data_IF_126650730017
#
_entry.id   IF_126650730017
#
_cell.length_a   1.000
_cell.length_b   1.000
_cell.length_c   1.000
_cell.angle_alpha   90.00
_cell.angle_beta   90.00
_cell.angle_gamma   90.00
#
_symmetry.space_group_name_H-M   'P 1'
#
loop_
_entity.id
_entity.type
_entity.pdbx_description
1 polymer ?
#
# COMPACT_ATOMS: atom_id res chain seq x y z
N UNK A 1 -26.05 5.71 5.72
CA UNK A 1 -24.70 5.06 6.26
C UNK A 1 -23.21 5.25 5.56
N UNK A 2 -22.62 5.83 5.87
CA UNK A 2 -21.08 6.12 5.32
C UNK A 2 -19.62 5.74 6.02
N UNK A 3 -19.04 4.84 4.93
CA UNK A 3 -17.49 4.32 5.08
C UNK A 3 -16.73 4.44 4.09
N UNK A 4 -15.60 4.89 4.56
CA UNK A 4 -14.53 4.86 4.29
C UNK A 4 -13.57 3.79 4.00
N UNK A 5 -13.45 3.36 2.80
CA UNK A 5 -12.35 2.24 2.44
C UNK A 5 -10.89 2.29 2.79
N UNK A 6 -10.19 1.91 3.75
CA UNK A 6 -8.98 2.28 4.25
C UNK A 6 -8.10 1.03 4.01
N UNK A 7 -7.94 -0.18 3.60
CA UNK A 7 -7.32 -0.81 3.27
C UNK A 7 -7.90 -1.51 2.47
N UNK A 8 -7.08 -2.81 1.73
CA UNK A 8 -7.43 -3.81 1.23
C UNK A 8 -6.95 -5.16 1.54
N UNK A 9 -7.75 -6.67 1.32
CA UNK A 9 -7.57 -7.58 1.74
C UNK A 9 -7.61 -8.58 0.43
N UNK A 10 -7.30 -9.42 0.22
CA UNK A 10 -7.09 -10.28 -0.19
C UNK A 10 -7.62 -12.13 -0.01
N UNK A 11 -9.24 -12.44 -0.21
CA UNK A 11 -8.97 -14.30 0.15
C UNK A 11 -9.09 -14.84 -1.41
N UNK A 12 -8.40 -16.18 -1.36
CA UNK A 12 -8.11 -17.06 -2.46
C UNK A 12 -10.28 -17.28 -2.95
N UNK A 13 -10.87 -17.05 -1.93
CA UNK A 13 -12.15 -17.62 -1.83
C UNK A 13 -13.32 -16.31 -2.20
N UNK A 14 -13.26 -15.18 -1.87
CA UNK A 14 -13.84 -14.41 -1.88
C UNK A 14 -13.66 -12.90 -2.97
N UNK A 15 -12.02 -13.11 -3.42
CA UNK A 15 -11.09 -12.24 -3.67
C UNK A 15 -11.11 -11.12 -3.22
N UNK A 16 -11.10 -9.79 -3.77
CA UNK A 16 -11.01 -8.60 -2.85
C UNK A 16 -11.94 -8.39 -2.01
N UNK A 17 -11.12 -7.71 -0.57
CA UNK A 17 -12.01 -6.92 0.26
C UNK A 17 -11.55 -5.95 0.60
N UNK A 18 -12.48 -5.20 0.79
CA UNK A 18 -12.65 -3.78 1.45
C UNK A 18 -12.86 -3.83 2.69
N UNK A 19 -11.56 -2.87 3.10
CA UNK A 19 -11.47 -2.76 4.79
C UNK A 19 -11.73 -1.33 5.19
N UNK A 20 -12.35 -0.92 6.12
CA UNK A 20 -12.81 0.49 6.35
C UNK A 20 -13.54 0.62 7.71
N UNK A 21 -13.27 1.41 8.00
CA UNK A 21 -14.51 2.39 9.19
C UNK A 21 -15.41 2.99 9.00
N UNK A 22 -16.70 2.70 9.88
CA UNK A 22 -17.86 3.34 9.69
C UNK A 22 -18.21 4.63 10.15
N UNK A 23 -18.20 5.52 9.62
CA UNK A 23 -18.32 6.87 10.28
C UNK A 23 -19.80 7.35 10.56
N UNK A 24 -20.99 6.76 9.68
CA UNK A 24 -22.45 7.18 9.86
C UNK A 24 -23.57 6.36 9.78
N UNK A 25 -23.27 6.28 10.62
CA UNK A 25 -25.25 5.02 9.91
C UNK A 25 -25.30 4.09 10.70
N UNK A 26 -25.49 2.67 9.85
CA UNK A 26 -25.09 1.36 9.72
C UNK A 26 -25.00 0.96 8.61
N UNK A 27 -24.12 -0.26 8.63
CA UNK A 27 -24.16 -1.14 7.08
C UNK A 27 -24.61 -2.60 7.61
N UNK A 28 -25.22 -3.15 6.39
CA UNK A 28 -26.25 -4.11 6.51
C UNK A 28 -25.67 -5.56 5.66
N UNK A 29 -25.47 -6.53 5.76
CA UNK A 29 -25.36 -7.36 4.69
C UNK A 29 -26.77 -7.92 3.78
N UNK A 30 -26.45 -8.31 2.49
CA UNK A 30 -27.42 -7.96 1.04
C UNK A 30 -27.63 -7.12 0.82
N UNK A 31 -27.70 -5.69 1.40
CA UNK A 31 -27.93 -4.55 1.03
C UNK A 31 -26.95 -3.59 0.59
N UNK A 32 -27.97 -2.82 -0.76
CA UNK A 32 -27.43 -1.99 -2.14
C UNK A 32 -27.13 -0.95 -1.53
N UNK A 33 -25.75 -0.41 -1.76
CA UNK A 33 -25.33 0.91 -1.07
C UNK A 33 -24.84 1.47 -2.66
N UNK A 34 -24.45 2.97 -2.98
CA UNK A 34 -23.46 3.71 -3.57
C UNK A 34 -22.04 3.34 -3.09
N UNK A 35 -21.36 3.64 -3.93
CA UNK A 35 -19.60 3.23 -4.24
C UNK A 35 -19.03 4.67 -4.51
N UNK A 36 -19.04 5.84 -3.98
CA UNK A 36 -18.33 6.89 -4.13
C UNK A 36 -17.11 6.85 -4.58
N UNK A 37 -16.75 7.09 -6.05
CA UNK A 37 -15.15 7.16 -6.17
C UNK A 37 -14.19 8.12 -6.38
N UNK A 38 -12.96 8.12 -6.35
CA UNK A 38 -12.05 9.47 -6.78
C UNK A 38 -12.39 10.43 -7.51
N UNK A 39 -12.75 9.43 -8.69
CA UNK A 39 -12.51 10.52 -10.15
C UNK A 39 -14.26 11.12 -9.97
N UNK A 40 -15.02 11.17 -8.65
CA UNK A 40 -16.20 11.58 -8.81
C UNK A 40 -17.62 11.11 -9.14
N UNK A 41 -17.29 9.77 -9.73
CA UNK A 41 -18.47 8.54 -10.63
C UNK A 41 -18.79 7.76 -8.69
N UNK A 42 -19.87 7.49 -9.17
CA UNK A 42 -21.02 7.33 -8.61
C UNK A 42 -21.42 5.83 -8.62
N UNK A 43 -21.39 4.41 -8.37
CA UNK A 43 -21.35 3.05 -8.73
C UNK A 43 -22.35 2.41 -7.67
N UNK A 44 -23.64 1.68 -7.77
CA UNK A 44 -24.29 1.03 -7.32
C UNK A 44 -23.79 -0.55 -6.95
N UNK A 45 -23.13 -0.81 -5.58
CA UNK A 45 -22.59 -1.69 -5.22
C UNK A 45 -23.48 -2.51 -3.72
N UNK A 46 -23.73 -3.84 -4.04
CA UNK A 46 -24.22 -5.10 -3.04
C UNK A 46 -22.85 -5.45 -2.48
N UNK A 47 -23.42 -4.86 -1.22
CA UNK A 47 -22.72 -5.75 -0.03
C UNK A 47 -23.15 -7.39 0.17
N UNK A 48 -22.43 -7.91 0.01
CA UNK A 48 -22.44 -9.69 0.32
C UNK A 48 -22.34 -10.26 1.26
N UNK A 49 -21.37 -9.62 2.12
CA UNK A 49 -20.75 -9.97 3.37
C UNK A 49 -20.18 -8.93 4.17
N UNK A 50 -20.26 -9.17 5.62
CA UNK A 50 -19.80 -8.11 6.63
C UNK A 50 -19.51 -9.04 7.54
N UNK A 51 -17.79 -8.37 7.91
CA UNK A 51 -17.23 -8.86 9.03
C UNK A 51 -16.88 -8.06 10.26
N UNK A 52 -16.74 -8.14 11.19
CA UNK A 52 -15.77 -7.37 11.87
C UNK A 52 -14.63 -8.21 12.33
N UNK A 53 -13.37 -7.68 12.91
CA UNK A 53 -12.65 -7.94 13.55
C UNK A 53 -12.57 -8.58 15.22
N UNK A 54 -12.43 -9.50 15.53
CA UNK A 54 -12.01 -10.16 16.93
C UNK A 54 -11.11 -10.82 17.30
N UNK A 55 -9.98 -10.48 17.85
CA UNK A 55 -8.65 -11.03 18.26
C UNK A 55 -8.05 -11.05 16.84
N UNK A 56 -7.22 -12.02 16.07
CA UNK A 56 -6.34 -12.18 15.64
C UNK A 56 -7.40 -12.79 14.05
N UNK A 57 -8.81 -13.00 14.32
CA UNK A 57 -9.65 -13.26 13.29
C UNK A 57 -11.10 -12.81 12.81
N UNK A 58 -11.69 -12.88 11.61
CA UNK A 58 -12.66 -12.46 11.70
C UNK A 58 -13.84 -12.95 11.69
N UNK A 59 -15.04 -12.03 11.95
CA UNK A 59 -16.47 -13.10 12.46
C UNK A 59 -17.24 -12.35 11.35
N UNK A 60 -17.99 -13.36 11.18
CA UNK A 60 -18.99 -12.72 10.31
C UNK A 60 -20.62 -12.13 10.88
N UNK A 61 -21.10 -10.89 10.46
CA UNK A 61 -22.17 -10.35 11.08
C UNK A 61 -23.13 -9.74 9.76
N UNK A 62 -24.53 -9.40 10.73
CA UNK A 62 -25.55 -9.15 9.75
C UNK A 62 -25.18 -7.63 9.46
N UNK A 63 -25.08 -6.93 10.27
CA UNK A 63 -25.11 -5.42 10.53
C UNK A 63 -24.06 -4.87 11.34
N UNK A 64 -23.12 -3.71 10.72
CA UNK A 64 -21.77 -3.06 11.65
C UNK A 64 -22.38 -1.39 11.78
N UNK A 65 -22.61 -0.98 13.00
CA UNK A 65 -22.64 0.42 13.23
C UNK A 65 -21.42 0.97 13.08
N UNK A 66 -21.74 2.65 13.36
CA UNK A 66 -20.50 3.74 12.94
C UNK A 66 -19.93 3.62 14.30
N UNK A 67 -18.39 4.15 13.85
CA UNK A 67 -17.11 4.10 15.08
C UNK A 67 -16.62 2.54 14.69
N UNK A 68 -17.37 1.30 14.39
CA UNK A 68 -16.45 -0.03 13.94
C UNK A 68 -15.64 -0.08 12.63
N UNK A 69 -14.79 -0.62 13.01
CA UNK A 69 -13.72 -1.33 11.57
C UNK A 69 -14.51 -2.64 11.03
N UNK A 70 -14.94 -2.21 10.11
CA UNK A 70 -15.35 -3.61 8.86
C UNK A 70 -14.65 -4.34 7.92
N UNK A 71 -14.52 -5.75 7.51
CA UNK A 71 -14.22 -5.84 6.12
C UNK A 71 -15.61 -6.19 4.92
N UNK A 72 -15.63 -6.01 4.02
CA UNK A 72 -16.91 -6.15 3.46
C UNK A 72 -16.43 -7.08 1.89
N UNK A 73 -17.04 -7.83 1.36
CA UNK A 73 -17.23 -8.26 0.54
C UNK A 73 -17.83 -8.67 -0.49
N UNK A 74 -17.85 -8.86 -2.04
CA UNK A 74 -19.10 -8.56 -3.20
C UNK A 74 -18.64 -7.15 -3.57
N UNK A 75 -17.86 -6.61 -3.46
CA UNK A 75 -17.70 -4.77 -3.96
C UNK A 75 -16.95 -5.44 -4.81
N UNK A 76 -17.06 -4.34 -6.69
CA UNK A 76 -16.10 -4.78 -7.40
C UNK A 76 -15.40 -3.15 -7.62
N UNK A 77 -14.48 -3.00 -7.99
CA UNK A 77 -13.84 -1.71 -8.89
C UNK A 77 -14.06 -0.85 -7.46
N UNK A 78 -13.71 -1.18 -6.57
CA UNK A 78 -12.96 -0.09 -6.02
C UNK A 78 -11.51 -0.21 -5.18
N UNK A 79 -11.38 1.20 -4.36
CA UNK A 79 -9.92 1.46 -3.92
C UNK A 79 -10.18 2.34 -3.29
N UNK A 80 -8.73 2.34 -2.22
CA UNK A 80 -8.68 2.93 -0.91
C UNK A 80 -8.96 4.36 -1.17
N UNK A 81 -9.36 4.85 0.14
CA UNK A 81 -9.94 6.74 -0.16
C UNK A 81 -11.32 6.35 -0.80
N UNK A 82 -12.05 5.65 -1.71
CA UNK A 82 -13.33 5.49 -1.68
C UNK A 82 -14.13 5.56 -0.67
N UNK A 83 -15.66 5.89 -0.97
CA UNK A 83 -16.58 6.15 0.31
C UNK A 83 -18.12 5.21 0.05
N UNK A 84 -17.99 4.49 0.76
CA UNK A 84 -19.56 3.61 0.65
C UNK A 84 -20.57 4.37 0.98
N UNK A 85 -21.78 4.81 0.54
CA UNK A 85 -22.66 5.47 0.67
C UNK A 85 -24.46 5.19 0.66
N UNK A 86 -24.51 5.97 1.54
CA UNK A 86 -26.82 6.03 1.09
C UNK A 86 -26.94 6.17 -0.24
N UNK A 87 -27.87 5.10 -0.51
CA UNK A 87 -28.37 4.97 -1.89
C UNK A 87 -29.37 6.36 -2.49
N UNK A 88 -29.99 7.04 -1.70
CA UNK A 88 -31.48 7.84 -1.76
C UNK A 88 -30.06 9.37 -1.70
N UNK A 89 -28.50 9.51 -0.79
CA UNK A 89 -28.09 10.65 -0.30
C UNK A 89 -26.67 10.33 -0.61
N UNK A 90 -26.21 10.17 -1.30
CA UNK A 90 -24.44 9.67 -1.36
C UNK A 90 -23.93 11.14 -1.63
N UNK A 91 -22.72 10.63 -0.09
CA UNK A 91 -22.14 11.55 0.30
C UNK A 91 -20.84 10.73 0.29
N UNK A 92 -19.46 11.12 -0.70
CA UNK A 92 -18.24 11.00 -0.47
C UNK A 92 -17.63 11.71 0.74
N UNK A 93 -16.55 11.14 1.67
CA UNK A 93 -15.87 11.60 2.66
C UNK A 93 -14.22 11.93 2.27
N UNK A 94 -13.75 12.61 2.78
CA UNK A 94 -12.78 13.53 2.35
C UNK A 94 -11.86 12.40 1.91
N UNK A 95 -10.85 12.32 0.75
CA UNK A 95 -10.58 11.29 -0.02
C UNK A 95 -8.85 11.03 0.59
N UNK A 96 -8.87 9.83 0.88
CA UNK A 96 -7.54 9.34 1.47
C UNK A 96 -6.11 9.56 0.34
N UNK A 97 -4.98 9.93 0.43
CA UNK A 97 -4.32 10.24 -0.70
C UNK A 97 -3.23 9.22 -0.42
N UNK A 98 -3.18 8.36 -1.66
CA UNK A 98 -1.54 7.30 -1.53
C UNK A 98 -0.44 7.81 -2.37
N UNK A 99 0.84 8.16 -1.08
CA UNK A 99 1.71 8.62 -1.99
C UNK A 99 2.05 7.99 -2.80
N UNK A 100 2.54 8.34 -3.92
CA UNK A 100 2.95 7.73 -5.34
C UNK A 100 4.35 6.90 -5.41
N UNK A 101 4.85 6.13 -5.52
CA UNK A 101 6.43 5.37 -5.38
C UNK A 101 7.41 6.67 -6.00
N UNK A 102 8.69 6.67 -5.06
CA UNK A 102 9.67 7.13 -5.43
C UNK A 102 10.93 6.96 -5.65
N UNK A 103 10.78 5.71 -5.59
CA UNK A 103 12.26 4.61 -5.96
C UNK A 103 11.40 3.39 -6.50
N UNK A 104 12.85 2.79 -7.33
CA UNK A 104 12.46 1.34 -8.28
C UNK A 104 13.23 0.72 -8.30
N UNK A 105 13.51 -0.55 -8.28
CA UNK A 105 14.17 -1.59 -7.84
C UNK A 105 13.98 -2.75 -8.98
N UNK A 106 14.94 -3.19 -9.94
CA UNK A 106 14.93 -4.22 -11.06
C UNK A 106 14.95 -5.42 -10.14
N UNK A 107 13.78 -6.48 -10.10
CA UNK A 107 13.80 -7.81 -9.70
C UNK A 107 14.00 -8.63 -10.83
N UNK A 108 14.69 -10.03 -10.57
CA UNK A 108 14.87 -10.62 -11.55
C UNK A 108 14.73 -12.19 -10.71
N UNK A 109 14.93 -13.23 -11.72
CA UNK A 109 14.79 -14.71 -11.55
C UNK A 109 16.77 -14.55 -10.94
N UNK A 110 17.13 -15.28 -9.60
CA UNK A 110 18.32 -15.89 -9.21
C UNK A 110 18.80 -16.86 -10.63
N UNK A 111 20.10 -16.14 -11.55
CA UNK A 111 20.48 -16.37 -12.26
C UNK A 111 21.94 -17.24 -11.90
N UNK A 112 22.46 -17.00 -10.40
CA UNK A 112 23.70 -17.13 -9.75
C UNK A 112 24.15 -18.64 -9.71
N UNK A 113 25.15 -19.00 -9.54
CA UNK A 113 25.68 -20.89 -9.18
C UNK A 113 24.67 -21.11 -7.81
N UNK A 114 24.34 -20.58 -7.13
CA UNK A 114 23.54 -20.67 -6.13
C UNK A 114 21.92 -21.12 -6.41
N UNK A 115 21.15 -20.58 -7.73
CA UNK A 115 20.16 -20.78 -8.12
C UNK A 115 20.02 -22.47 -7.77
N UNK A 116 18.54 -21.89 -6.81
CA UNK A 116 17.41 -23.18 -6.76
C UNK A 116 18.57 -23.91 -4.93
N UNK A 117 18.96 -23.34 -4.57
CA UNK A 117 19.57 -23.99 -3.43
C UNK A 117 18.98 -23.53 -2.16
N UNK A 118 18.08 -22.63 -2.13
CA UNK A 118 17.63 -22.22 -0.78
C UNK A 118 15.87 -22.17 -1.03
N UNK A 119 15.50 -21.44 -1.76
CA UNK A 119 14.08 -21.36 -2.33
C UNK A 119 13.48 -22.28 -3.28
N UNK A 120 12.14 -21.90 -2.90
CA UNK A 120 10.98 -23.30 -4.06
C UNK A 120 10.59 -22.27 -4.66
N UNK A 121 10.47 -21.37 -5.11
CA UNK A 121 9.82 -20.47 -6.00
C UNK A 121 11.30 -19.97 -6.46
N UNK A 122 11.68 -20.45 -7.98
CA UNK A 122 12.80 -19.96 -8.40
C UNK A 122 12.55 -19.73 -9.71
N UNK A 123 10.92 -19.42 -10.38
CA UNK A 123 10.87 -19.22 -11.86
C UNK A 123 10.29 -17.87 -11.92
N UNK A 124 10.57 -17.34 -13.26
CA UNK A 124 10.03 -16.15 -13.34
C UNK A 124 8.52 -15.95 -13.47
N UNK A 125 7.38 -16.87 -13.60
CA UNK A 125 6.24 -17.33 -13.01
C UNK A 125 5.74 -16.82 -12.36
N UNK A 126 6.81 -17.72 -11.21
CA UNK A 126 6.65 -17.80 -9.52
C UNK A 126 6.58 -16.28 -9.15
N UNK A 127 7.34 -15.59 -9.55
CA UNK A 127 7.99 -14.39 -9.43
C UNK A 127 7.20 -13.07 -9.68
N UNK A 128 6.33 -13.57 -10.97
CA UNK A 128 5.50 -12.67 -11.38
C UNK A 128 4.43 -12.98 -10.50
N UNK A 129 3.72 -14.24 -10.52
CA UNK A 129 2.34 -13.98 -10.02
C UNK A 129 2.41 -13.41 -8.32
N UNK A 130 3.43 -13.80 -7.83
CA UNK A 130 3.70 -13.03 -6.45
C UNK A 130 3.79 -11.62 -6.28
N UNK A 131 4.94 -11.02 -7.48
CA UNK A 131 4.36 -9.75 -7.61
C UNK A 131 3.00 -8.70 -7.72
N UNK A 132 2.66 -9.53 -8.75
CA UNK A 132 1.17 -8.75 -8.89
C UNK A 132 0.06 -9.21 -7.95
N UNK A 133 0.22 -10.58 -7.27
CA UNK A 133 -0.59 -10.47 -6.07
C UNK A 133 -0.22 -9.46 -4.99
N UNK A 134 0.99 -9.27 -4.58
CA UNK A 134 1.42 -7.96 -3.86
C UNK A 134 0.33 -6.82 -4.07
N UNK A 135 0.89 -6.55 -5.92
CA UNK A 135 0.12 -5.02 -5.97
C UNK A 135 -2.17 -5.22 -5.45
N UNK A 136 -2.39 -6.06 -5.51
CA UNK A 136 -3.73 -6.34 -5.01
C UNK A 136 -4.06 -5.76 -3.68
N UNK A 137 -2.98 -6.25 -2.79
CA UNK A 137 -3.02 -5.47 -1.50
C UNK A 137 -2.04 -4.71 -0.94
N UNK A 138 -1.60 -3.82 -1.79
CA UNK A 138 -0.48 -2.67 -1.63
C UNK A 138 -0.60 -1.85 -2.52
N UNK A 139 -1.50 -1.00 -2.48
CA UNK A 139 -1.49 0.30 -3.84
C UNK A 139 -0.25 1.35 -4.22
N UNK A 140 0.89 1.34 -2.80
CA UNK A 140 2.11 1.76 -3.07
C UNK A 140 2.80 1.02 -3.56
N UNK A 141 2.72 -0.36 -4.15
CA UNK A 141 3.38 -0.93 -5.41
C UNK A 141 3.25 -0.94 -6.43
N UNK A 142 3.89 -0.64 -7.25
CA UNK A 142 3.50 -0.70 -8.74
C UNK A 142 4.53 -1.92 -8.99
N UNK A 143 4.53 -2.48 -10.52
CA UNK A 143 5.08 -3.49 -10.83
C UNK A 143 4.90 -3.50 -12.62
N UNK A 144 6.39 -3.14 -13.31
CA UNK A 144 5.97 -3.00 -14.52
C UNK A 144 6.53 -4.52 -15.32
N UNK A 145 6.36 -4.69 -15.86
CA UNK A 145 7.12 -5.85 -17.33
C UNK A 145 8.02 -4.96 -17.98
N UNK A 146 8.97 -5.73 -18.01
CA UNK A 146 10.05 -5.49 -18.89
C UNK A 146 9.78 -5.86 -20.11
N UNK A 147 11.10 -5.74 -21.23
CA UNK A 147 11.26 -6.57 -22.55
C UNK A 147 11.84 -7.76 -22.10
N UNK A 148 12.22 -8.18 -20.87
CA UNK A 148 12.76 -9.27 -20.75
C UNK A 148 11.55 -10.03 -19.66
N UNK A 149 11.10 -11.33 -20.24
CA UNK A 149 10.11 -12.15 -19.10
C UNK A 149 10.75 -12.40 -17.51
N UNK A 150 12.09 -12.12 -17.60
CA UNK A 150 12.62 -12.75 -15.98
C UNK A 150 13.06 -11.77 -15.03
N UNK A 151 12.30 -10.22 -15.83
CA UNK A 151 13.16 -8.84 -14.75
C UNK A 151 11.70 -7.86 -15.14
N UNK A 152 11.20 -7.51 -13.80
CA UNK A 152 10.41 -6.73 -13.22
C UNK A 152 11.00 -5.33 -12.76
N UNK A 153 10.35 -4.63 -13.04
CA UNK A 153 10.82 -3.04 -12.57
C UNK A 153 9.74 -3.15 -11.57
N UNK A 154 10.46 -3.16 -10.30
CA UNK A 154 9.38 -2.77 -8.65
C UNK A 154 9.66 -1.40 -8.37
N UNK A 155 8.53 -0.63 -8.29
CA UNK A 155 8.30 0.46 -7.45
C UNK A 155 7.72 0.65 -6.55
N UNK A 156 8.37 1.27 -5.55
CA UNK A 156 7.85 1.62 -3.52
C UNK A 156 7.81 2.93 -3.27
N UNK A 157 7.53 3.02 -2.48
CA UNK A 157 7.54 4.23 -1.40
C UNK A 157 9.13 4.55 -1.39
N UNK A 158 9.62 3.91 -0.92
CA UNK A 158 11.05 3.96 -0.57
C UNK A 158 12.18 2.82 -0.47
N UNK A 159 13.18 2.67 0.21
CA UNK A 159 14.08 1.35 0.55
C UNK A 159 13.12 0.59 1.42
N UNK A 160 12.85 1.01 2.32
CA UNK A 160 12.04 0.14 3.55
C UNK A 160 10.85 -0.64 2.89
N UNK A 161 9.96 -0.18 2.10
CA UNK A 161 9.65 -0.64 2.10
C UNK A 161 9.66 -1.82 1.04
N UNK A 162 10.48 -1.44 0.17
CA UNK A 162 10.96 -2.64 -0.76
C UNK A 162 11.41 -3.55 -0.42
N UNK A 163 12.56 -3.49 0.84
CA UNK A 163 13.37 -4.35 1.46
C UNK A 163 12.37 -5.38 2.52
N UNK A 164 11.16 -4.92 2.65
CA UNK A 164 10.10 -5.42 3.70
C UNK A 164 9.22 -6.29 2.70
N UNK A 165 9.46 -6.03 1.25
CA UNK A 165 8.68 -7.10 0.59
C UNK A 165 9.77 -8.55 0.02
N UNK A 166 10.94 -7.88 -0.19
CA UNK A 166 12.12 -8.76 -0.50
C UNK A 166 12.48 -9.79 0.92
N UNK A 167 12.65 -9.50 1.66
CA UNK A 167 12.15 -10.02 3.06
C UNK A 167 10.87 -11.21 3.24
N UNK A 168 9.78 -10.55 2.83
CA UNK A 168 8.54 -11.27 3.31
C UNK A 168 8.54 -12.46 1.83
N UNK A 169 9.13 -12.10 0.72
CA UNK A 169 9.15 -13.00 -0.32
C UNK A 169 10.10 -13.92 -0.12
N UNK A 170 11.17 -14.25 0.36
CA UNK A 170 12.43 -14.76 0.89
C UNK A 170 12.00 -15.72 2.16
N UNK A 171 11.23 -15.20 3.02
CA UNK A 171 10.79 -16.02 4.23
C UNK A 171 9.42 -16.86 3.30
N UNK A 172 8.76 -16.65 2.42
CA UNK A 172 7.88 -17.04 1.73
C UNK A 172 8.79 -18.30 1.14
N UNK A 173 9.94 -18.27 0.74
CA UNK A 173 10.55 -19.23 0.19
C UNK A 173 10.84 -18.41 -1.26
N UNK A 174 11.14 -17.87 -2.01
CA UNK A 174 11.25 -17.39 -3.28
C UNK A 174 13.01 -17.16 -3.38
N UNK A 175 13.56 -17.75 -4.50
CA UNK A 175 14.61 -16.43 -4.78
C UNK A 175 14.95 -16.06 -5.76
N UNK A 176 15.19 -14.70 -5.78
CA UNK A 176 15.43 -14.08 -6.64
C UNK A 176 16.54 -12.71 -6.34
N UNK A 177 17.07 -12.09 -7.62
CA UNK A 177 18.00 -11.31 -7.45
C UNK A 177 17.46 -9.54 -7.46
N UNK A 178 17.87 -8.75 -6.28
CA UNK A 178 17.38 -6.94 -6.75
C UNK A 178 18.56 -6.38 -7.44
N UNK A 179 18.13 -5.49 -8.25
CA UNK A 179 19.21 -4.40 -8.50
C UNK A 179 19.02 -3.57 -7.26
N UNK A 180 19.93 -2.52 -8.05
CA UNK A 180 20.45 -1.00 -6.92
C UNK A 180 19.08 -0.39 -6.53
N UNK A 181 18.57 0.29 -5.86
CA UNK A 181 17.52 0.99 -6.13
C UNK A 181 17.52 2.48 -6.94
N UNK A 182 17.12 2.67 -7.46
CA UNK A 182 17.27 4.09 -8.32
C UNK A 182 15.62 5.18 -7.89
N UNK A 183 16.18 6.39 -7.27
CA UNK A 183 15.00 7.34 -7.89
C UNK A 183 14.49 7.41 -8.92
N UNK A 184 13.29 7.79 -8.55
CA UNK A 184 12.32 7.95 -9.24
C UNK A 184 12.65 9.21 -10.24
N UNK A 185 12.91 10.01 -11.35
CA UNK A 185 13.15 11.13 -12.14
C UNK A 185 11.54 11.45 -12.59
N UNK A 186 10.96 12.42 -11.86
CA UNK A 186 9.98 12.87 -12.84
C UNK A 186 10.08 14.01 -14.20
N UNK A 187 9.11 14.11 -14.80
CA UNK A 187 9.33 15.35 -15.86
C UNK A 187 8.35 16.10 -15.12
N UNK A 188 8.31 17.58 -14.91
CA UNK A 188 7.46 17.87 -14.03
C UNK A 188 7.33 19.49 -15.18
N UNK A 189 6.34 19.81 -15.98
CA UNK A 189 6.62 20.86 -16.74
C UNK A 189 7.83 21.03 -17.32
N UNK A 190 8.36 20.14 -18.23
CA UNK A 190 9.22 20.02 -19.13
C UNK A 190 10.63 19.89 -18.25
N UNK A 191 11.06 20.10 -16.74
CA UNK A 191 11.81 20.17 -15.73
C UNK A 191 11.95 19.19 -15.46
N UNK A 192 13.52 18.06 -15.46
CA UNK A 192 13.38 17.17 -14.95
C UNK A 192 13.64 17.21 -12.97
N UNK A 193 12.41 16.55 -12.20
CA UNK A 193 12.77 16.57 -10.92
C UNK A 193 12.58 15.14 -10.00
N UNK A 194 13.50 15.39 -8.72
CA UNK A 194 13.63 14.43 -8.02
C UNK A 194 12.55 14.79 -6.79
N UNK A 195 12.43 13.73 -6.24
CA UNK A 195 11.17 13.68 -5.32
C UNK A 195 12.49 14.28 -3.61
N UNK A 196 11.53 15.07 -3.26
CA UNK A 196 12.02 15.96 -2.00
C UNK A 196 11.02 15.70 -0.94
N UNK A 197 11.78 15.48 0.17
CA UNK A 197 10.84 14.80 1.59
C UNK A 197 11.14 15.52 2.53
N UNK A 198 9.93 15.80 3.39
CA UNK A 198 10.52 16.38 4.71
C UNK A 198 10.80 15.55 6.10
N UNK A 199 12.12 15.45 6.42
CA UNK A 199 12.63 14.55 7.31
C UNK A 199 12.57 14.91 8.70
N UNK A 200 11.64 14.46 9.45
CA UNK A 200 11.90 14.59 11.35
C UNK A 200 12.68 13.49 12.01
N UNK A 201 13.89 14.05 12.73
CA UNK A 201 14.49 12.95 13.31
C UNK A 201 14.66 13.13 14.94
N UNK A 202 13.52 12.66 15.78
CA UNK A 202 14.15 12.88 17.18
C UNK A 202 15.18 12.27 17.54
N UNK A 203 16.63 12.69 18.39
CA UNK A 203 17.75 12.43 18.95
C UNK A 203 17.92 12.72 20.45
N UNK A 204 18.44 12.55 21.09
CA UNK A 204 19.15 12.59 22.36
C UNK A 204 19.92 13.79 22.05
N UNK A 205 19.99 15.15 22.12
CA UNK A 205 20.68 16.45 22.68
C UNK A 205 22.23 16.17 21.75
N UNK A 206 23.11 14.94 22.40
CA UNK A 206 24.16 14.28 22.18
C UNK A 206 24.48 14.55 20.43
N UNK A 207 23.23 14.11 20.13
CA UNK A 207 23.50 13.46 19.13
C UNK A 207 22.89 14.06 18.13
N UNK A 208 22.49 15.18 18.69
CA UNK A 208 21.50 16.01 17.34
C UNK A 208 22.67 17.03 16.45
N UNK A 209 24.10 17.28 16.50
CA UNK A 209 24.66 17.94 16.12
C UNK A 209 25.32 16.67 14.64
N UNK A 210 25.58 15.21 15.43
CA UNK A 210 25.92 14.52 13.90
C UNK A 210 24.50 14.16 12.90
N UNK A 211 23.67 13.75 13.36
CA UNK A 211 22.60 14.03 12.98
C UNK A 211 22.18 15.40 11.67
N UNK A 212 22.76 17.13 11.98
CA UNK A 212 22.47 17.44 11.12
C UNK A 212 23.32 17.45 10.12
N UNK A 213 25.04 17.17 10.20
CA UNK A 213 25.89 16.73 10.00
C UNK A 213 25.93 15.53 8.67
N UNK A 214 25.04 14.38 9.29
CA UNK A 214 24.46 13.13 8.14
C UNK A 214 23.39 14.23 7.15
N UNK A 215 22.53 14.98 7.17
CA UNK A 215 21.63 15.83 6.72
C UNK A 215 22.18 16.45 5.60
N UNK A 216 23.22 17.46 6.46
CA UNK A 216 23.98 18.21 5.41
C UNK A 216 24.78 17.28 4.67
N UNK A 217 25.71 16.67 4.72
CA UNK A 217 26.27 16.00 3.78
C UNK A 217 25.32 15.22 2.59
N UNK A 218 24.36 15.39 2.61
CA UNK A 218 23.49 14.70 1.44
C UNK A 218 22.52 15.60 1.12
N UNK A 219 22.79 17.44 1.18
CA UNK A 219 22.28 18.49 0.85
C UNK A 219 20.75 18.52 1.23
N UNK A 220 20.81 18.17 2.57
CA UNK A 220 19.73 18.31 3.20
C UNK A 220 19.91 19.81 3.57
N UNK A 221 18.23 20.65 3.99
CA UNK A 221 18.24 21.90 4.53
C UNK A 221 17.49 21.61 6.19
N UNK A 222 18.11 22.24 6.67
CA UNK A 222 17.66 22.34 8.30
C UNK A 222 16.34 23.39 8.02
N UNK A 223 15.17 22.83 8.59
CA UNK A 223 14.02 23.55 8.21
C UNK A 223 14.00 24.31 10.01
N UNK A 224 13.45 23.38 10.85
CA UNK A 224 13.24 23.25 12.26
C UNK A 224 14.31 22.15 13.19
N UNK A 225 14.45 22.74 14.27
CA UNK A 225 15.22 22.27 15.77
C UNK A 225 14.58 22.71 17.04
N UNK A 226 13.83 22.21 17.62
CA UNK A 226 13.25 22.08 18.64
C UNK A 226 13.86 21.40 19.89
N UNK A 227 13.96 21.69 21.06
CA UNK A 227 14.34 21.13 21.99
C UNK A 227 12.90 20.08 22.17
N UNK A 228 12.72 18.77 22.61
CA UNK A 228 11.15 18.46 23.60
C UNK A 228 11.32 17.58 24.29
N UNK A 229 11.14 17.97 25.39
CA UNK A 229 11.92 17.31 26.72
C UNK A 229 13.26 17.41 26.90
N UNK A 230 13.46 15.98 27.50
CA UNK A 230 15.11 15.41 27.45
C UNK A 230 15.71 15.13 25.72
N UNK A 231 14.88 15.11 25.14
CA UNK A 231 15.17 14.97 23.49
C UNK A 231 15.84 15.91 22.89
#
# INVERSE_FOLDING_TARGET
PQMQITSLDFSSFTGRLAIGRVFRGDLEENKDYMLCKADGSIKKVRIKELHVFEGMGKVKVSKVRSGDICSITGLEGFEIGDTIADIENPEALPRIEVDQPTMSMLFTINNSPFFGKEGKFVTSRHLRDRLFKEMEKNLALRVDTTDSEDKFNVFGRGVLHLSVLIETMRREGYELQVGRPQVIIKDIDGVKSEPYETLSIDVPEESASKAINLVSLRKGDLLVMEPKGDL
#
